data_IF_547760451839
#
_entry.id   IF_547760451839
#
_cell.length_a   1.000
_cell.length_b   1.000
_cell.length_c   1.000
_cell.angle_alpha   90.00
_cell.angle_beta   90.00
_cell.angle_gamma   90.00
#
_symmetry.space_group_name_H-M   'P 1'
#
loop_
_entity.id
_entity.type
_entity.pdbx_description
1 polymer ?
#
# COMPACT_ATOMS: atom_id res chain seq x y z
N UNK A 1 2.84 6.11 11.97
CA UNK A 1 2.80 5.95 13.57
C UNK A 1 1.60 5.46 13.84
N UNK A 2 0.55 5.85 14.08
CA UNK A 2 -0.68 5.48 15.20
C UNK A 2 -1.39 4.84 14.77
N UNK A 3 -1.04 4.26 13.25
CA UNK A 3 -1.55 2.64 12.75
C UNK A 3 -0.79 1.68 13.20
N UNK A 4 0.58 1.51 13.04
CA UNK A 4 1.53 0.74 13.48
C UNK A 4 1.43 0.53 14.57
N UNK A 5 1.83 1.61 15.31
CA UNK A 5 1.14 1.29 17.00
C UNK A 5 0.08 0.35 17.60
N UNK A 6 -1.35 0.81 16.78
CA UNK A 6 -2.67 0.55 16.76
C UNK A 6 -2.50 -1.42 16.47
N UNK A 7 -1.58 -1.47 15.67
CA UNK A 7 -1.72 -2.92 14.92
C UNK A 7 -0.76 -3.60 15.67
N UNK A 8 0.27 -3.06 16.87
CA UNK A 8 1.15 -3.91 17.59
C UNK A 8 -0.16 -4.81 18.44
N UNK A 9 -1.36 -4.55 18.67
CA UNK A 9 -1.46 -6.04 19.76
C UNK A 9 -2.99 -6.23 19.35
N UNK A 10 -3.33 -6.11 17.72
CA UNK A 10 -4.34 -6.32 17.42
C UNK A 10 -3.92 -7.15 15.81
N UNK A 11 -5.14 -7.75 15.00
CA UNK A 11 -4.49 -8.27 13.74
C UNK A 11 -5.47 -7.65 12.66
N UNK A 12 -5.77 -6.68 13.26
CA UNK A 12 -7.17 -5.68 12.36
C UNK A 12 -7.24 -4.38 13.15
N UNK A 13 -7.97 -3.23 12.34
CA UNK A 13 -7.60 -1.93 12.47
C UNK A 13 -8.85 -1.60 14.28
N UNK A 14 -9.92 -2.87 13.95
CA UNK A 14 -11.41 -2.15 14.66
C UNK A 14 -11.54 -3.29 15.52
N UNK A 15 -11.16 -4.78 15.42
CA UNK A 15 -11.43 -5.86 15.90
C UNK A 15 -10.19 -6.64 15.45
N UNK A 16 -10.75 -8.25 16.37
CA UNK A 16 -9.72 -9.40 16.13
C UNK A 16 -10.35 -9.79 14.85
N UNK A 17 -11.59 -9.36 14.12
CA UNK A 17 -11.86 -9.97 12.59
C UNK A 17 -11.83 -8.72 11.65
N UNK A 18 -11.23 -8.89 10.32
CA UNK A 18 -11.11 -8.15 9.26
C UNK A 18 -12.71 -7.63 9.21
N UNK A 19 -12.82 -6.12 8.90
CA UNK A 19 -13.65 -4.93 8.90
C UNK A 19 -13.49 -4.24 7.39
N UNK A 20 -14.79 -3.46 7.13
CA UNK A 20 -14.43 -2.69 6.22
C UNK A 20 -13.75 -1.64 6.16
N UNK A 21 -13.01 -1.41 7.48
CA UNK A 21 -11.81 -0.59 7.64
C UNK A 21 -10.32 -0.93 7.11
N UNK A 22 -10.32 -2.31 6.92
CA UNK A 22 -9.29 -3.04 6.72
C UNK A 22 -9.18 -3.18 5.27
N UNK A 23 -10.14 -3.04 4.47
CA UNK A 23 -10.48 -3.54 3.00
C UNK A 23 -10.20 -1.84 2.77
N UNK A 24 -10.39 -0.82 3.28
CA UNK A 24 -10.47 0.62 3.14
C UNK A 24 -8.91 1.21 3.07
N UNK A 25 -8.50 0.64 4.32
CA UNK A 25 -6.57 0.93 4.30
C UNK A 25 -6.00 0.11 3.35
N UNK A 26 -6.22 -1.04 3.14
CA UNK A 26 -5.66 -2.00 2.58
C UNK A 26 -5.85 -1.25 0.85
N UNK A 27 -6.34 -0.96 0.34
CA UNK A 27 -6.50 -0.30 -0.81
C UNK A 27 -5.60 0.74 -1.24
N UNK A 28 -5.75 1.63 -0.09
CA UNK A 28 -4.53 2.87 0.14
C UNK A 28 -3.00 2.12 0.04
N UNK A 29 -3.32 1.33 1.00
CA UNK A 29 -1.37 0.84 1.67
C UNK A 29 -1.31 0.18 0.73
N UNK A 30 -1.73 -0.92 -0.28
CA UNK A 30 -0.98 -1.51 -1.27
C UNK A 30 -0.29 -0.53 -2.43
N UNK A 31 -0.73 0.67 -2.50
CA UNK A 31 -0.46 1.15 -3.83
C UNK A 31 0.50 2.73 -3.20
N UNK A 32 0.58 2.36 -1.90
CA UNK A 32 1.56 3.31 -1.21
C UNK A 32 2.98 3.47 -1.82
N UNK A 33 4.15 2.44 -1.67
CA UNK A 33 5.05 2.44 -2.03
C UNK A 33 5.62 2.82 -3.44
N UNK A 34 4.07 1.61 -4.24
CA UNK A 34 4.50 2.08 -5.88
C UNK A 34 4.20 3.27 -6.34
N UNK A 35 3.41 3.86 -5.78
CA UNK A 35 2.60 5.20 -6.50
C UNK A 35 3.31 6.56 -5.15
N UNK A 36 2.09 6.57 -4.31
CA UNK A 36 2.40 7.59 -3.69
C UNK A 36 3.52 8.30 -2.87
N UNK A 37 4.43 7.31 -2.33
CA UNK A 37 5.81 7.40 -1.63
C UNK A 37 6.63 8.72 -3.16
N UNK A 38 6.53 8.13 -3.93
CA UNK A 38 7.26 8.99 -4.96
C UNK A 38 6.27 9.69 -6.22
N UNK A 39 4.99 9.78 -6.50
CA UNK A 39 4.51 10.70 -7.44
C UNK A 39 3.88 11.45 -6.31
N UNK A 40 3.44 11.32 -5.37
CA UNK A 40 2.92 12.66 -4.36
C UNK A 40 3.59 12.75 -3.03
N UNK A 41 4.91 12.63 -3.42
CA UNK A 41 5.93 13.14 -2.60
C UNK A 41 5.32 12.80 -0.30
N UNK A 42 4.98 11.67 -0.52
CA UNK A 42 4.55 11.14 0.96
C UNK A 42 5.82 9.93 1.09
N UNK A 43 6.69 10.68 1.49
CA UNK A 43 8.32 10.12 0.86
C UNK A 43 9.43 10.12 2.67
N UNK A 44 8.47 10.06 3.88
CA UNK A 44 9.36 10.37 4.87
C UNK A 44 9.78 9.26 5.22
N UNK A 45 8.65 7.61 5.12
CA UNK A 45 8.87 6.22 5.32
C UNK A 45 8.22 5.66 3.85
N UNK A 46 8.83 4.69 3.86
CA UNK A 46 8.37 3.53 2.93
C UNK A 46 7.45 2.55 4.03
N UNK A 47 6.39 1.77 3.54
CA UNK A 47 5.54 0.80 4.23
C UNK A 47 6.22 -0.29 4.92
N UNK A 48 7.67 -0.87 4.29
CA UNK A 48 8.48 -1.56 4.56
C UNK A 48 8.85 -0.75 6.19
N UNK A 49 9.08 0.11 6.50
CA UNK A 49 9.57 0.53 7.53
C UNK A 49 8.63 0.63 9.35
N UNK A 50 7.65 -0.01 8.64
CA UNK A 50 6.10 -0.26 9.51
C UNK A 50 6.03 -1.80 9.71
N UNK A 51 6.56 -1.86 10.72
CA UNK A 51 6.96 -3.72 10.94
C UNK A 51 5.52 -4.06 10.93
N UNK A 52 4.36 -3.67 11.77
CA UNK A 52 3.02 -4.18 12.14
C UNK A 52 2.34 -3.32 10.91
N UNK A 53 2.26 -2.81 9.76
CA UNK A 53 1.71 -2.44 9.03
C UNK A 53 2.27 -3.51 8.21
N UNK A 54 3.14 -3.70 7.96
CA UNK A 54 4.15 -4.74 6.76
C UNK A 54 3.68 -6.10 7.23
N UNK A 55 3.39 -6.54 8.45
CA UNK A 55 2.55 -7.80 8.84
C UNK A 55 1.46 -7.92 8.30
N UNK A 56 0.10 -6.67 8.57
CA UNK A 56 -1.00 -6.33 8.47
C UNK A 56 -0.77 -6.53 7.16
N UNK A 57 -0.84 -6.19 6.40
CA UNK A 57 -0.58 -5.66 4.82
C UNK A 57 -0.23 -7.43 4.04
N UNK A 58 0.65 -7.76 4.59
CA UNK A 58 0.65 -9.51 4.02
C UNK A 58 -0.22 -10.35 4.52
N UNK A 59 -0.61 -10.34 6.05
CA UNK A 59 -2.33 -10.91 5.77
C UNK A 59 -3.43 -10.66 5.15
N UNK A 60 -4.00 -9.67 4.83
CA UNK A 60 -4.89 -8.90 4.06
C UNK A 60 -4.25 -9.72 2.67
N UNK A 61 -3.29 -9.23 2.37
CA UNK A 61 -3.14 -9.88 0.66
C UNK A 61 -3.06 -11.18 0.56
N UNK A 62 -2.71 -12.26 1.41
CA UNK A 62 -2.79 -13.56 1.29
C UNK A 62 -4.28 -13.82 1.58
N UNK A 63 -4.95 -13.56 1.45
CA UNK A 63 -6.44 -13.75 1.64
C UNK A 63 -6.79 -14.61 0.50
N UNK A 64 -7.37 -15.78 0.32
CA UNK A 64 -8.05 -15.90 -0.33
C UNK A 64 -8.75 -15.25 -1.85
N UNK A 65 -7.88 -15.04 -3.01
CA UNK A 65 -8.34 -14.26 -4.07
C UNK A 65 -7.94 -12.64 -3.71
N UNK A 66 -7.46 -11.78 -3.01
CA UNK A 66 -6.88 -10.99 -2.64
C UNK A 66 -5.91 -10.23 -3.54
N UNK A 67 -4.82 -11.36 -3.68
CA UNK A 67 -3.47 -11.05 -4.73
C UNK A 67 -4.26 -10.87 -5.95
N UNK A 68 -5.27 -12.04 -6.76
CA UNK A 68 -6.06 -11.61 -7.98
C UNK A 68 -6.37 -9.91 -8.03
N UNK A 69 -6.77 -9.65 -7.42
CA UNK A 69 -7.45 -7.63 -7.37
C UNK A 69 -6.08 -7.17 -7.50
N UNK A 70 -5.02 -7.24 -7.38
CA UNK A 70 -3.93 -6.11 -7.56
C UNK A 70 -2.98 -6.90 -8.79
N UNK A 71 -2.59 -5.41 -9.43
CA UNK A 71 -2.06 -5.26 -10.44
C UNK A 71 -0.86 -4.52 -10.29
N UNK A 72 0.11 -4.27 -9.82
CA UNK A 72 1.39 -3.06 -9.54
C UNK A 72 1.13 -2.45 -11.02
N UNK A 73 1.53 -3.29 -12.26
CA UNK A 73 1.25 -2.49 -13.56
C UNK A 73 0.63 -1.83 -13.76
N UNK A 74 -0.81 -2.28 -13.58
CA UNK A 74 -1.79 -0.97 -13.58
C UNK A 74 -1.88 -0.03 -12.67
N UNK A 75 -1.51 0.06 -11.74
CA UNK A 75 -0.99 1.12 -10.15
C UNK A 75 0.10 1.87 -11.05
N UNK A 76 0.97 1.54 -11.34
CA UNK A 76 1.80 2.33 -11.49
C UNK A 76 1.65 3.23 -12.86
N UNK A 77 1.20 2.31 -13.90
CA UNK A 77 0.45 3.37 -15.65
C UNK A 77 -0.21 4.20 -14.78
N UNK A 78 -1.31 4.29 -14.42
CA UNK A 78 -2.41 4.67 -13.88
C UNK A 78 -1.86 5.94 -12.83
N UNK A 79 -1.37 6.00 -12.10
CA UNK A 79 -0.83 6.90 -11.32
C UNK A 79 0.38 8.12 -11.96
N UNK A 80 1.18 7.01 -12.60
CA UNK A 80 1.97 8.11 -13.26
C UNK A 80 1.67 8.24 -14.79
N UNK A 81 0.35 8.07 -15.32
CA UNK A 81 0.07 9.04 -16.58
C UNK A 81 -0.54 10.42 -16.04
N UNK A 82 -0.65 10.46 -14.85
CA UNK A 82 -1.09 12.01 -14.68
C UNK A 82 0.02 12.88 -14.84
N UNK A 83 -0.61 13.96 -16.27
CA UNK A 83 0.74 14.55 -16.58
C UNK A 83 0.73 15.61 -15.58
N UNK A 84 -0.69 16.07 -14.97
CA UNK A 84 0.01 17.39 -13.93
C UNK A 84 0.84 17.01 -12.72
N UNK A 85 1.17 15.52 -12.49
CA UNK A 85 1.85 15.36 -11.91
C UNK A 85 3.41 14.70 -12.17
N UNK A 86 3.48 13.84 -13.07
CA UNK A 86 4.33 13.37 -13.86
C UNK A 86 4.39 14.03 -15.54
N UNK A 87 4.64 15.10 -16.19
CA UNK A 87 4.99 15.66 -16.67
C UNK A 87 6.37 15.06 -18.36
N UNK A 88 6.95 13.86 -17.66
CA UNK A 88 7.51 13.30 -18.51
C UNK A 88 7.18 11.63 -18.92
N UNK A 89 5.96 11.35 -18.32
CA UNK A 89 5.37 10.15 -18.33
C UNK A 89 6.37 8.87 -18.27
N UNK A 90 7.38 8.78 -17.72
CA UNK A 90 8.15 8.35 -17.01
C UNK A 90 7.46 7.02 -15.92
N UNK A 91 7.77 6.00 -16.09
CA UNK A 91 6.84 4.98 -14.87
C UNK A 91 8.65 4.56 -14.35
N UNK A 92 8.30 4.77 -12.92
CA UNK A 92 9.95 4.01 -12.32
C UNK A 92 9.41 2.59 -12.05
N UNK A 93 11.04 1.84 -12.54
CA UNK A 93 10.80 0.63 -12.13
C UNK A 93 11.10 0.14 -11.05
N UNK A 94 10.60 0.66 -9.72
CA UNK A 94 10.39 0.79 -8.60
C UNK A 94 8.98 0.58 -7.73
N UNK A 95 9.01 -0.07 -6.37
CA UNK A 95 10.04 -0.71 -5.71
C UNK A 95 10.03 -2.17 -6.49
N UNK A 96 10.86 -2.73 -6.51
CA UNK A 96 11.08 -4.20 -6.73
C UNK A 96 10.19 -5.38 -6.10
N UNK A 97 9.81 -5.25 -5.01
CA UNK A 97 8.80 -5.83 -3.97
C UNK A 97 7.92 -5.38 -2.80
N UNK A 98 6.77 -5.76 -3.07
CA UNK A 98 5.60 -5.00 -2.38
C UNK A 98 5.80 -4.88 -0.35
N UNK A 99 6.42 -5.83 -0.13
CA UNK A 99 7.62 -5.93 0.97
C UNK A 99 8.47 -6.12 1.18
#
# INVERSE_FOLDING_TARGET
DWIDQRLDNQNYLVSDRLTEADVRAFVTLIRFDLAYHGLFKTNLHQLRDYRNITAYMKRIYELPGIADTVSPEHILTGYYSIRALNPSGIIPVGPTKLW
#
